data_IF_408268545766
#
_entry.id   IF_408268545766
#
_cell.length_a   1.000
_cell.length_b   1.000
_cell.length_c   1.000
_cell.angle_alpha   90.00
_cell.angle_beta   90.00
_cell.angle_gamma   90.00
#
_symmetry.space_group_name_H-M   'P 1'
#
loop_
_entity.id
_entity.type
_entity.pdbx_description
1 polymer ?
#
# COMPACT_ATOMS: atom_id res chain seq x y z
N UNK A 1 -13.44 13.96 -14.82
CA UNK A 1 -12.56 12.28 -13.68
C UNK A 1 -11.37 12.48 -13.95
N UNK A 2 -10.81 12.47 -15.37
CA UNK A 2 -9.24 12.21 -15.78
C UNK A 2 -8.54 12.81 -14.58
N UNK A 3 -8.37 14.33 -14.26
CA UNK A 3 -7.60 14.48 -13.35
C UNK A 3 -7.96 14.20 -11.90
N UNK A 4 -8.67 13.66 -11.74
CA UNK A 4 -9.28 13.33 -9.90
C UNK A 4 -8.67 11.84 -10.40
N UNK A 5 -8.90 11.07 -11.39
CA UNK A 5 -8.16 9.72 -11.09
C UNK A 5 -7.19 9.38 -11.33
N UNK A 6 -6.13 10.65 -11.61
CA UNK A 6 -4.60 10.59 -12.01
C UNK A 6 -4.12 10.71 -10.38
N UNK A 7 -4.82 12.20 -9.66
CA UNK A 7 -4.55 12.06 -8.61
C UNK A 7 -4.57 11.38 -7.52
N UNK A 8 -5.75 10.37 -7.56
CA UNK A 8 -5.92 9.54 -6.77
C UNK A 8 -5.25 8.18 -7.08
N UNK A 9 -4.61 7.85 -7.84
CA UNK A 9 -3.84 6.78 -8.38
C UNK A 9 -2.46 7.61 -8.10
N UNK A 10 -2.06 8.09 -8.19
CA UNK A 10 -0.24 9.01 -7.54
C UNK A 10 -0.31 8.78 -6.18
N UNK A 11 -1.18 9.38 -5.57
CA UNK A 11 -1.88 9.40 -3.94
C UNK A 11 -1.38 7.92 -3.30
N UNK A 12 -2.73 6.92 -4.01
CA UNK A 12 -3.15 5.44 -3.38
C UNK A 12 -1.89 4.73 -3.79
N UNK A 13 -1.19 4.70 -5.15
CA UNK A 13 -0.37 3.93 -5.07
C UNK A 13 1.19 3.94 -5.20
N UNK A 14 2.04 5.17 -5.98
CA UNK A 14 3.23 5.03 -5.35
C UNK A 14 3.79 5.88 -4.03
N UNK A 15 2.63 6.83 -3.85
CA UNK A 15 3.15 7.52 -2.73
C UNK A 15 2.89 6.78 -0.90
N UNK A 16 2.12 5.98 -1.42
CA UNK A 16 1.53 4.82 -0.26
C UNK A 16 2.57 3.74 -0.23
N UNK A 17 2.76 3.47 -1.71
CA UNK A 17 4.14 2.69 -1.68
C UNK A 17 5.27 2.87 -0.71
N UNK A 18 5.71 4.25 -1.20
CA UNK A 18 6.82 4.63 -1.05
C UNK A 18 7.19 5.25 0.86
N UNK A 19 6.45 5.93 1.08
CA UNK A 19 5.70 6.33 2.54
C UNK A 19 5.37 5.08 3.72
N UNK A 20 4.66 4.26 3.24
CA UNK A 20 4.14 3.00 4.06
C UNK A 20 4.37 1.33 3.85
N UNK A 21 4.92 1.52 2.72
CA UNK A 21 5.05 -0.67 2.28
C UNK A 21 6.50 -0.57 2.20
N UNK A 22 7.14 0.49 1.90
CA UNK A 22 8.99 0.19 1.84
C UNK A 22 8.89 0.59 3.32
N UNK A 23 9.25 1.52 4.16
CA UNK A 23 9.69 1.36 5.29
C UNK A 23 9.02 -0.10 5.93
N UNK A 24 8.16 -0.53 5.60
CA UNK A 24 7.16 -1.46 6.48
C UNK A 24 8.61 -3.01 6.66
N UNK A 25 8.47 -2.76 5.10
CA UNK A 25 9.78 -4.61 4.32
C UNK A 25 10.72 -3.79 5.21
N UNK A 26 11.50 -2.54 4.61
CA UNK A 26 13.03 -2.27 5.08
C UNK A 26 12.51 -2.76 6.78
N UNK A 27 11.92 -2.43 7.45
CA UNK A 27 12.32 -2.59 9.02
C UNK A 27 12.03 -4.42 9.10
N UNK A 28 11.02 -4.66 8.75
CA UNK A 28 11.17 -6.56 8.23
C UNK A 28 12.41 -7.20 7.96
N UNK A 29 13.03 -6.67 6.96
CA UNK A 29 14.41 -7.20 6.41
C UNK A 29 15.57 -6.94 7.67
N UNK A 30 15.43 -5.83 8.24
CA UNK A 30 16.44 -5.66 9.51
C UNK A 30 16.52 -6.91 10.83
N UNK A 31 15.14 -7.15 10.50
CA UNK A 31 14.93 -8.40 11.92
C UNK A 31 15.62 -9.63 11.71
N UNK A 32 16.12 -9.83 12.63
CA UNK A 32 16.90 -11.05 12.67
C UNK A 32 16.04 -12.42 12.66
N UNK A 33 16.34 -13.31 11.95
CA UNK A 33 15.39 -14.53 11.26
C UNK A 33 15.57 -15.32 13.03
N UNK A 34 16.53 -15.58 13.35
CA UNK A 34 16.83 -16.28 14.75
C UNK A 34 16.53 -15.56 15.80
N UNK A 35 15.16 -14.66 15.63
CA UNK A 35 15.05 -14.05 17.38
C UNK A 35 13.91 -15.24 17.20
N UNK A 36 13.76 -15.00 18.95
CA UNK A 36 12.59 -16.27 19.50
C UNK A 36 11.11 -15.00 19.72
N UNK A 37 11.33 -13.87 18.56
CA UNK A 37 10.36 -12.72 18.65
C UNK A 37 9.46 -12.77 17.61
N UNK A 38 10.22 -13.38 16.54
CA UNK A 38 9.79 -13.46 14.61
C UNK A 38 8.18 -13.74 14.47
N UNK A 39 7.46 -14.39 15.69
CA UNK A 39 6.57 -14.49 15.39
C UNK A 39 5.62 -13.14 15.68
N UNK A 40 5.61 -12.71 16.41
CA UNK A 40 5.09 -10.85 16.97
C UNK A 40 5.54 -10.33 16.07
N UNK A 41 6.52 -10.09 15.99
CA UNK A 41 6.98 -9.47 14.16
C UNK A 41 6.23 -9.32 13.24
N UNK A 42 6.33 -10.29 13.02
CA UNK A 42 5.80 -10.81 11.50
C UNK A 42 3.90 -10.46 11.91
N UNK A 43 3.10 -10.86 12.98
CA UNK A 43 1.78 -10.43 12.89
C UNK A 43 1.46 -8.97 13.25
N UNK A 44 2.42 -8.33 13.08
CA UNK A 44 2.25 -6.74 13.66
C UNK A 44 2.96 -6.17 12.78
N UNK A 45 3.94 -6.43 11.42
CA UNK A 45 4.14 -6.20 9.98
C UNK A 45 2.74 -6.57 9.05
N UNK A 46 2.48 -7.86 8.76
CA UNK A 46 1.36 -8.54 8.29
C UNK A 46 0.16 -7.66 8.23
N UNK A 47 -0.44 -6.92 9.52
CA UNK A 47 -1.18 -6.37 9.92
C UNK A 47 -1.35 -5.39 9.47
N UNK A 48 -0.34 -4.30 9.48
CA UNK A 48 0.11 -2.69 8.68
C UNK A 48 0.03 -3.08 7.64
N UNK A 49 0.80 -4.36 7.12
CA UNK A 49 1.01 -4.77 5.90
C UNK A 49 -0.16 -4.51 4.41
N UNK A 50 -1.02 -5.35 5.80
CA UNK A 50 -2.46 -5.73 4.62
C UNK A 50 -3.43 -4.45 4.67
N UNK A 51 -3.45 -3.82 5.71
CA UNK A 51 -4.03 -2.75 5.82
C UNK A 51 -3.49 -1.72 4.68
N UNK A 52 -2.54 -1.08 4.49
CA UNK A 52 -1.83 -0.14 3.01
C UNK A 52 -2.00 -0.80 1.58
N UNK A 53 -2.61 -2.18 2.00
CA UNK A 53 -2.36 -2.89 0.11
C UNK A 53 -3.93 -2.67 0.22
N UNK A 54 -4.88 -2.64 1.31
CA UNK A 54 -6.63 -2.76 1.20
C UNK A 54 -6.67 -0.95 0.50
N UNK A 55 -5.52 -0.36 0.83
CA UNK A 55 -5.58 1.39 0.54
C UNK A 55 -5.56 1.05 -0.99
N UNK A 56 -3.85 0.53 -1.12
CA UNK A 56 -4.08 1.07 -3.03
C UNK A 56 -4.56 0.34 -3.50
N UNK A 57 -5.14 -1.11 -3.12
CA UNK A 57 -6.39 -1.77 -4.45
C UNK A 57 -7.61 -1.05 -3.98
N UNK A 58 -8.35 -0.34 -3.61
CA UNK A 58 -9.30 0.67 -3.14
C UNK A 58 -8.96 1.95 -4.37
N UNK A 59 -7.97 2.78 -3.90
CA UNK A 59 -7.26 3.36 -4.58
C UNK A 59 -7.40 3.45 -6.04
N UNK A 60 -6.74 1.90 -6.64
CA UNK A 60 -6.38 1.78 -7.68
C UNK A 60 -8.01 1.35 -8.48
N UNK A 61 -9.17 0.80 -7.53
CA UNK A 61 -10.06 0.64 -8.27
C UNK A 61 -10.94 1.82 -8.24
N UNK A 62 -10.86 2.66 -7.63
CA UNK A 62 -11.93 4.17 -7.75
C UNK A 62 -11.23 5.23 -9.04
N UNK A 63 -9.21 4.98 -8.96
CA UNK A 63 -9.16 5.46 -10.44
C UNK A 63 -9.06 4.97 -11.42
N UNK A 64 -9.43 3.74 -11.65
CA UNK A 64 -9.83 3.19 -13.28
C UNK A 64 -11.26 3.17 -13.39
N UNK A 65 -12.18 3.59 -12.01
CA UNK A 65 -13.36 3.99 -12.46
C UNK A 65 -13.66 5.32 -13.23
N UNK A 66 -12.48 6.39 -12.19
CA UNK A 66 -12.39 7.59 -12.95
C UNK A 66 -12.17 7.65 -14.24
N UNK A 67 -11.24 6.81 -14.50
CA UNK A 67 -11.02 6.71 -16.22
C UNK A 67 -11.45 6.49 -16.97
N UNK A 68 -12.50 5.60 -16.56
CA UNK A 68 -13.68 4.93 -17.26
C UNK A 68 -14.58 6.21 -17.88
N UNK A 69 -15.00 6.61 -16.83
CA UNK A 69 -15.92 7.79 -16.82
C UNK A 69 -15.45 8.99 -17.42
N UNK A 70 -13.87 9.09 -17.36
CA UNK A 70 -13.30 10.56 -18.80
C UNK A 70 -13.31 9.81 -20.28
N UNK A 71 -13.30 8.71 -20.37
CA UNK A 71 -13.43 8.32 -22.27
C UNK A 71 -15.25 8.26 -22.49
N UNK A 72 -16.31 8.49 -21.47
CA UNK A 72 -17.63 8.26 -21.78
C UNK A 72 -17.65 9.77 -22.39
#
# INVERSE_FOLDING_TARGET
>A
WLLAGAVIYFVGNPIVTMVFNVPLNDALAAVDPASANGAAVWANHLSQWVMWNHVRTITAIVSMACFILSML
#
